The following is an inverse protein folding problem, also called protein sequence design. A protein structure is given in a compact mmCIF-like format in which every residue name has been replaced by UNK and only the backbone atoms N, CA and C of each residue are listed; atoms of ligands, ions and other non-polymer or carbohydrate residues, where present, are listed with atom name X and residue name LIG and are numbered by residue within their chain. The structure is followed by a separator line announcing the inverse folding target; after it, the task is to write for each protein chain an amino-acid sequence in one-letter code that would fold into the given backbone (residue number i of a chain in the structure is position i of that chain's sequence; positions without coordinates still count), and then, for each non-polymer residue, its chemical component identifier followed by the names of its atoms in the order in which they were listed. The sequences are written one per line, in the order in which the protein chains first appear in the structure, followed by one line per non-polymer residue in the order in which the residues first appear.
data_IF_070368806034
#
_entry.id   IF_070368806034
#
_cell.length_a   1.000
_cell.length_b   1.000
_cell.length_c   1.000
_cell.angle_alpha   90.00
_cell.angle_beta   90.00
_cell.angle_gamma   90.00
#
_symmetry.space_group_name_H-M   'P 1'
#
loop_
_entity.id
_entity.type
_entity.pdbx_description
1 polymer ?
#
# COMPACT_ATOMS: atom_id res chain seq x y z
N UNK A 1 18.85 -1.63 -13.73
CA UNK A 1 17.34 -1.62 -14.81
C UNK A 1 17.08 0.24 -14.77
N UNK A 2 16.73 0.50 -15.85
CA UNK A 2 16.08 1.48 -16.28
C UNK A 2 14.82 2.11 -15.53
N UNK A 3 15.52 3.37 -14.78
CA UNK A 3 14.28 3.91 -13.86
C UNK A 3 12.85 3.62 -14.75
N UNK A 4 12.27 3.82 -15.81
CA UNK A 4 11.26 3.68 -16.50
C UNK A 4 10.57 2.11 -16.22
N UNK A 5 11.66 1.01 -16.81
CA UNK A 5 11.27 -0.63 -15.65
C UNK A 5 10.39 -0.29 -15.01
N UNK A 6 11.50 0.10 -13.73
CA UNK A 6 10.57 0.10 -12.24
C UNK A 6 9.33 1.09 -11.87
N UNK A 7 9.49 1.67 -12.68
CA UNK A 7 7.94 2.74 -12.90
C UNK A 7 6.74 1.97 -13.64
N UNK A 8 6.84 1.08 -14.99
CA UNK A 8 6.40 0.43 -15.56
C UNK A 8 5.91 -1.15 -14.17
N UNK A 9 6.86 -1.86 -13.71
CA UNK A 9 6.40 -2.93 -12.88
C UNK A 9 5.92 -2.90 -11.27
N UNK A 10 6.26 -1.20 -10.76
CA UNK A 10 5.48 -0.34 -9.81
C UNK A 10 4.09 -0.42 -10.47
N UNK A 11 3.49 0.17 -11.79
CA UNK A 11 2.02 0.17 -12.27
C UNK A 11 1.60 -0.92 -12.49
N UNK A 12 1.88 -2.18 -12.86
CA UNK A 12 1.80 -3.86 -13.31
C UNK A 12 1.28 -4.24 -11.53
N UNK A 13 1.68 -4.09 -10.88
CA UNK A 13 1.56 -4.43 -9.36
C UNK A 13 0.09 -3.50 -8.75
N UNK A 14 0.48 -2.19 -8.95
CA UNK A 14 -0.75 -1.82 -8.50
C UNK A 14 -2.20 -1.28 -9.17
N UNK A 15 -2.09 -1.96 -10.63
CA UNK A 15 -3.06 -2.37 -11.40
C UNK A 15 -3.75 -3.94 -10.62
N UNK A 16 -2.68 -4.57 -10.22
CA UNK A 16 -2.96 -6.16 -9.97
C UNK A 16 -3.80 -6.55 -8.72
N UNK A 17 -2.99 -5.47 -7.66
CA UNK A 17 -3.58 -4.90 -6.39
C UNK A 17 -5.23 -4.76 -6.48
N UNK A 18 -5.14 -3.85 -7.71
CA UNK A 18 -6.78 -3.24 -7.53
C UNK A 18 -7.73 -3.87 -7.91
N UNK A 19 -7.37 -5.16 -8.92
CA UNK A 19 -7.95 -6.20 -9.34
C UNK A 19 -8.37 -7.13 -8.12
N UNK A 20 -7.20 -7.37 -7.49
CA UNK A 20 -7.35 -7.84 -6.10
C UNK A 20 -8.41 -6.95 -4.87
N UNK A 21 -8.42 -6.21 -5.30
CA UNK A 21 -9.60 -5.29 -4.27
C UNK A 21 -10.77 -5.63 -4.89
N UNK A 22 -10.94 -5.52 -5.85
CA UNK A 22 -12.41 -5.87 -6.63
C UNK A 22 -12.64 -7.52 -6.77
N UNK A 23 -11.75 -8.27 -6.74
CA UNK A 23 -12.47 -9.76 -6.25
C UNK A 23 -12.97 -10.33 -5.11
N UNK A 24 -12.14 -9.93 -4.03
CA UNK A 24 -11.98 -9.38 -2.88
C UNK A 24 -13.49 -9.10 -2.30
N UNK A 25 -13.90 -8.24 -2.85
CA UNK A 25 -15.34 -6.91 -2.55
C UNK A 25 -15.48 -6.94 -0.87
N UNK A 26 -15.30 -7.88 -0.24
CA UNK A 26 -15.32 -7.28 0.84
C UNK A 26 -14.72 -7.81 2.33
N UNK A 27 -14.40 -7.48 3.27
CA UNK A 27 -13.47 -8.49 4.49
C UNK A 27 -12.78 -7.97 5.01
N UNK A 28 -11.53 -8.87 6.12
CA UNK A 28 -10.41 -7.86 5.98
C UNK A 28 -9.28 -7.92 5.46
N UNK A 29 -9.49 -8.90 4.18
CA UNK A 29 -8.15 -8.85 3.30
C UNK A 29 -8.09 -7.43 2.59
N UNK A 30 -8.99 -6.85 2.13
CA UNK A 30 -9.02 -5.54 1.34
C UNK A 30 -8.13 -4.50 2.60
N UNK A 31 -8.07 -4.58 3.22
CA UNK A 31 -6.96 -3.94 3.92
C UNK A 31 -5.68 -4.29 3.93
N UNK A 32 -5.25 -5.64 3.80
CA UNK A 32 -4.24 -6.08 3.30
C UNK A 32 -3.76 -5.40 1.89
N UNK A 33 -4.41 -5.15 0.99
CA UNK A 33 -4.07 -5.21 0.09
C UNK A 33 -3.92 -3.31 -0.27
N UNK A 34 -4.56 -3.07 0.53
CA UNK A 34 -4.47 -1.36 0.86
C UNK A 34 -3.02 -0.91 1.71
N UNK A 35 -2.36 -1.62 2.20
CA UNK A 35 -1.23 -1.28 2.84
C UNK A 35 -0.53 -1.75 2.29
N UNK A 36 -0.06 -2.67 1.33
CA UNK A 36 0.73 -3.04 -0.35
C UNK A 36 0.37 -1.98 -1.02
N UNK A 37 -0.21 -1.69 -1.55
CA UNK A 37 -0.20 -0.43 -2.17
C UNK A 37 -0.07 0.69 -1.86
N UNK A 38 -0.12 1.21 -0.56
CA UNK A 38 -0.08 2.44 0.11
C UNK A 38 2.28 2.36 0.16
N UNK A 39 2.60 1.12 0.39
CA UNK A 39 3.79 0.43 0.71
C UNK A 39 4.25 0.57 -0.98
N UNK A 40 3.44 -0.26 -2.11
CA UNK A 40 4.38 0.44 -3.50
C UNK A 40 4.03 1.90 -3.96
N UNK A 41 3.09 2.84 -3.18
CA UNK A 41 3.38 4.25 -3.96
C UNK A 41 4.15 4.70 -2.92
N UNK A 42 4.59 4.80 -1.70
CA UNK A 42 5.25 5.30 -0.82
C UNK A 42 7.05 4.99 -1.48
N UNK A 43 7.24 3.93 -2.02
CA UNK A 43 8.89 3.22 -2.39
C UNK A 43 8.71 3.40 -3.68
N UNK A 44 8.17 3.11 -5.21
CA UNK A 44 8.09 3.32 -6.32
C UNK A 44 7.79 4.58 -7.29
N UNK A 45 6.85 5.23 -6.27
CA UNK A 45 6.13 6.27 -7.13
C UNK A 45 6.49 7.74 -6.60
N UNK A 46 6.61 7.94 -5.08
CA UNK A 46 7.94 9.37 -4.67
C UNK A 46 8.96 9.65 -4.82
N UNK A 47 9.53 8.45 -5.52
CA UNK A 47 11.16 8.85 -5.43
C UNK A 47 11.94 8.43 -3.87
N UNK A 48 10.98 8.25 -2.79
CA UNK A 48 11.91 8.55 -1.29
C UNK A 48 12.68 6.89 -1.51
N UNK A 49 12.78 6.47 -2.21
CA UNK A 49 13.88 5.41 -3.04
C UNK A 49 15.29 6.19 -2.70
N UNK A 50 15.60 7.19 -3.13
CA UNK A 50 16.74 7.95 -2.93
C UNK A 50 16.44 9.25 -1.71
N UNK A 51 15.25 8.85 -1.43
CA UNK A 51 15.17 10.46 -0.22
C UNK A 51 15.32 9.47 1.13
N UNK A 52 15.49 10.27 2.79
CA UNK A 52 15.98 9.99 3.66
C UNK A 52 14.64 8.84 4.54
N UNK A 53 15.69 8.05 4.63
CA UNK A 53 14.67 6.77 5.24
C UNK A 53 13.88 6.98 6.18
N UNK A 54 13.83 7.94 7.49
CA UNK A 54 13.23 7.55 8.17
C UNK A 54 11.72 8.92 8.00
N UNK A 55 11.21 9.08 6.87
CA UNK A 55 10.04 9.70 6.26
C UNK A 55 9.58 8.32 5.36
N UNK A 56 10.01 7.48 4.83
CA UNK A 56 9.83 6.24 4.39
C UNK A 56 8.89 5.37 5.26
N UNK A 57 10.17 5.11 6.47
CA UNK A 57 9.08 4.83 7.98
C UNK A 57 7.83 5.32 8.56
N UNK A 58 8.34 6.84 8.64
CA UNK A 58 6.94 7.59 8.95
C UNK A 58 5.51 7.41 8.29
N UNK A 59 6.23 6.98 6.72
CA UNK A 59 4.70 6.96 6.13
C UNK A 59 4.03 5.47 6.33
N UNK A 60 4.78 4.74 6.18
CA UNK A 60 4.48 3.04 6.10
C UNK A 60 3.89 2.96 7.55
N UNK A 61 4.51 3.74 8.36
CA UNK A 61 4.05 3.18 9.94
C UNK A 61 2.33 3.79 10.20
N UNK A 62 2.52 4.94 9.48
CA UNK A 62 1.20 6.26 9.41
C UNK A 62 -0.18 4.79 8.55
N UNK A 63 0.58 4.11 7.62
CA UNK A 63 -0.53 3.29 6.86
C UNK A 63 -0.97 2.39 7.42
N UNK A 64 0.37 1.73 8.84
CA UNK A 64 -0.10 0.52 9.23
C UNK A 64 -1.10 1.09 10.41
N UNK A 65 -0.49 1.99 11.12
CA UNK A 65 -1.72 2.73 12.18
C UNK A 65 -2.94 2.47 11.41
N UNK A 66 -3.56 3.52 10.42
CA UNK A 66 -4.69 3.53 9.37
C UNK A 66 -5.23 1.91 9.71
N UNK A 67 -4.69 1.49 9.01
CA UNK A 67 -4.88 -0.23 9.12
C UNK A 67 -5.34 -0.91 10.08
N UNK A 68 -4.53 -1.06 11.04
CA UNK A 68 -5.01 -1.23 12.54
C UNK A 68 -6.37 -0.62 13.39
N UNK A 69 -6.15 0.77 12.97
CA UNK A 69 -7.55 1.41 13.63
C UNK A 69 -8.62 0.91 12.85
N UNK A 70 -8.61 1.10 11.54
CA UNK A 70 -9.89 0.72 10.71
C UNK A 70 -10.36 -1.12 11.34
N UNK A 71 -9.52 -1.47 10.98
CA UNK A 71 -9.82 -3.50 11.18
C UNK A 71 -10.11 -3.23 12.94
N UNK A 72 -9.92 -2.32 13.58
CA UNK A 72 -9.81 -2.45 14.83
C UNK A 72 -11.62 -2.18 14.83
N UNK A 73 -12.19 -1.28 14.50
CA UNK A 73 -13.70 -0.02 14.36
C UNK A 73 -14.45 -1.20 13.36
N UNK A 74 -13.80 -1.87 12.77
CA UNK A 74 -14.42 -3.29 11.86
C UNK A 74 -14.71 -4.00 12.95
N UNK A 75 -13.73 -4.94 13.79
CA UNK A 75 -13.98 -5.52 14.61
C UNK A 75 -15.16 -5.51 16.04
N UNK A 76 -14.86 -4.00 16.60
CA UNK A 76 -15.57 -3.36 16.95
C UNK A 76 -17.74 -3.18 16.67
N UNK A 77 -17.67 -2.93 15.07
CA UNK A 77 -18.74 -3.04 15.13
C UNK A 77 -19.64 -4.34 14.43
N UNK A 78 -18.45 -5.20 13.81
CA UNK A 78 -18.81 -6.10 13.28
C UNK A 78 -19.29 -7.26 14.80
#
# INVERSE_FOLDING_TARGET
MSTSSVLVLCWLALAGLSLGTVMLGQGAGILLLAVAKAWLICDGFMELRHGPQRWRWLLLSWALVLVALVGLSRFLHG
#
